data_IF_722741848713
#
_entry.id   IF_722741848713
#
_cell.length_a   1.000
_cell.length_b   1.000
_cell.length_c   1.000
_cell.angle_alpha   90.00
_cell.angle_beta   90.00
_cell.angle_gamma   90.00
#
_symmetry.space_group_name_H-M   'P 1'
#
loop_
_entity.id
_entity.type
_entity.pdbx_description
1 polymer ?
#
# COMPACT_ATOMS: atom_id res chain seq x y z
N UNK A 1 18.33 11.00 16.65
CA UNK A 1 18.07 10.29 15.31
C UNK A 1 17.21 8.85 15.32
N UNK A 2 16.32 9.08 14.24
CA UNK A 2 15.70 8.00 14.04
C UNK A 2 16.22 7.22 13.54
N UNK A 3 17.14 6.51 13.66
CA UNK A 3 17.53 4.98 13.57
C UNK A 3 16.45 4.07 12.76
N UNK A 4 15.98 4.82 11.33
CA UNK A 4 15.33 3.58 10.92
C UNK A 4 14.00 3.27 10.81
N UNK A 5 13.25 4.03 12.25
CA UNK A 5 12.06 4.06 12.31
C UNK A 5 11.55 4.93 11.50
N UNK A 6 11.33 6.33 11.13
CA UNK A 6 10.70 6.75 10.06
C UNK A 6 11.30 6.44 8.63
N UNK A 7 12.48 5.57 8.52
CA UNK A 7 12.18 4.77 7.21
C UNK A 7 11.87 3.33 6.76
N UNK A 8 11.51 2.89 8.21
CA UNK A 8 10.49 1.84 8.29
C UNK A 8 8.81 1.86 7.86
N UNK A 9 8.42 3.37 8.85
CA UNK A 9 7.09 3.73 7.96
C UNK A 9 7.12 3.74 6.84
N UNK A 10 7.80 4.51 6.49
CA UNK A 10 7.44 5.31 4.79
C UNK A 10 7.46 4.17 4.40
N UNK A 11 8.35 3.22 4.22
CA UNK A 11 8.11 1.79 3.59
C UNK A 11 6.56 0.74 3.36
N UNK A 12 6.33 0.86 5.09
CA UNK A 12 5.34 0.26 5.40
C UNK A 12 4.65 0.71 4.69
N UNK A 13 4.02 1.94 4.98
CA UNK A 13 2.76 3.07 4.37
C UNK A 13 3.04 2.78 2.76
N UNK A 14 3.99 2.78 2.17
CA UNK A 14 4.52 2.77 0.93
C UNK A 14 3.53 1.20 0.67
N UNK A 15 4.13 0.03 0.80
CA UNK A 15 3.53 -0.99 0.29
C UNK A 15 1.87 -1.04 0.78
N UNK A 16 1.57 -0.63 2.12
CA UNK A 16 0.18 -1.14 2.50
C UNK A 16 -0.45 -0.18 1.04
N UNK A 17 0.03 1.08 0.97
CA UNK A 17 -1.19 2.20 -0.06
C UNK A 17 -0.55 1.12 -1.53
N UNK A 18 0.14 0.69 -1.66
CA UNK A 18 0.55 0.21 -3.22
C UNK A 18 -0.39 -1.18 -3.11
N UNK A 19 -0.63 -2.14 -1.98
CA UNK A 19 -1.26 -3.34 -2.07
C UNK A 19 -2.86 -2.84 -2.17
N UNK A 20 -3.35 -1.99 -1.41
CA UNK A 20 -4.67 -1.16 -1.42
C UNK A 20 -4.64 -0.79 -2.66
N UNK A 21 -4.05 0.16 -3.56
CA UNK A 21 -5.02 0.47 -4.91
C UNK A 21 -4.81 -1.19 -5.36
N UNK A 22 -3.81 -1.93 -5.64
CA UNK A 22 -3.96 -3.19 -6.36
C UNK A 22 -5.17 -4.05 -6.48
N UNK A 23 -5.47 -4.10 -4.74
CA UNK A 23 -6.73 -4.70 -4.46
C UNK A 23 -8.27 -4.03 -4.64
N UNK A 24 -7.85 -2.98 -4.78
CA UNK A 24 -9.27 -2.61 -5.21
C UNK A 24 -9.28 -2.57 -6.43
N UNK A 25 -8.28 -2.10 -7.48
CA UNK A 25 -8.01 -2.25 -8.86
C UNK A 25 -8.93 -3.75 -9.24
N UNK A 26 -8.26 -4.57 -8.59
CA UNK A 26 -8.95 -5.84 -8.67
C UNK A 26 -10.17 -6.14 -8.36
N UNK A 27 -10.26 -5.79 -6.98
CA UNK A 27 -11.92 -6.01 -6.66
C UNK A 27 -13.06 -5.51 -7.38
N UNK A 28 -13.01 -4.26 -8.09
CA UNK A 28 -13.50 -3.43 -9.44
C UNK A 28 -13.90 -4.42 -10.09
N UNK A 29 -12.53 -4.45 -10.89
CA UNK A 29 -12.66 -5.15 -12.37
C UNK A 29 -13.57 -6.80 -12.27
N UNK A 30 -13.75 -7.46 -11.04
CA UNK A 30 -13.52 -8.83 -10.52
C UNK A 30 -15.27 -8.21 -10.22
N UNK A 31 -15.94 -7.22 -10.23
CA UNK A 31 -17.36 -6.77 -10.35
C UNK A 31 -17.74 -6.45 -11.35
N UNK A 32 -17.13 -6.78 -12.82
CA UNK A 32 -17.67 -5.82 -13.90
C UNK A 32 -17.63 -4.74 -13.91
N UNK A 33 -16.82 -3.59 -13.02
CA UNK A 33 -17.37 -2.40 -13.29
C UNK A 33 -17.18 -1.54 -13.11
#
# INVERSE_FOLDING_TARGET
ADSGITLSTVLVVSLVGFVGTVALGRFVERRGG
#
